data_IF_978392531911
#
_entry.id   IF_978392531911
#
_cell.length_a   1.000
_cell.length_b   1.000
_cell.length_c   1.000
_cell.angle_alpha   90.00
_cell.angle_beta   90.00
_cell.angle_gamma   90.00
#
_symmetry.space_group_name_H-M   'P 1'
#
loop_
_entity.id
_entity.type
_entity.pdbx_description
1 polymer ?
#
# COMPACT_ATOMS: atom_id res chain seq x y z
N UNK A 1 21.84 -51.09 -27.23
CA UNK A 1 21.00 -50.00 -27.76
C UNK A 1 20.13 -49.44 -26.50
N UNK A 2 20.96 -49.02 -25.84
CA UNK A 2 20.21 -47.27 -25.63
C UNK A 2 20.90 -46.78 -24.25
N UNK A 3 21.94 -45.68 -24.94
CA UNK A 3 22.20 -45.01 -23.71
C UNK A 3 21.63 -44.12 -23.68
N UNK A 4 20.83 -43.80 -21.92
CA UNK A 4 19.97 -42.91 -21.75
C UNK A 4 20.52 -41.61 -21.00
N UNK A 5 20.99 -40.76 -21.68
CA UNK A 5 21.59 -39.43 -20.78
C UNK A 5 20.05 -38.74 -20.58
N UNK A 6 20.49 -38.80 -19.24
CA UNK A 6 19.73 -37.99 -18.26
C UNK A 6 20.18 -36.30 -17.73
N UNK A 7 19.67 -35.31 -18.61
CA UNK A 7 20.36 -34.17 -18.59
C UNK A 7 20.06 -33.76 -17.41
N UNK A 8 20.79 -32.64 -16.66
CA UNK A 8 20.00 -32.15 -15.85
C UNK A 8 19.95 -30.80 -15.78
N UNK A 9 18.31 -30.50 -16.12
CA UNK A 9 17.49 -29.43 -16.16
C UNK A 9 17.58 -28.52 -15.11
N UNK A 10 18.69 -28.55 -13.76
CA UNK A 10 18.13 -27.48 -12.99
C UNK A 10 18.71 -25.92 -13.54
N UNK A 11 17.73 -25.52 -13.75
CA UNK A 11 18.49 -23.68 -14.37
C UNK A 11 19.21 -23.14 -13.31
N UNK A 12 20.22 -22.55 -13.34
CA UNK A 12 20.91 -22.18 -12.18
C UNK A 12 20.36 -20.97 -11.45
N UNK A 13 20.20 -20.80 -10.10
CA UNK A 13 19.59 -19.61 -9.54
C UNK A 13 19.19 -18.11 -11.10
N UNK A 14 18.90 -17.72 -10.70
CA UNK A 14 18.99 -16.69 -11.71
C UNK A 14 19.86 -15.78 -10.80
N UNK A 15 21.26 -15.26 -12.06
CA UNK A 15 22.57 -14.69 -10.96
C UNK A 15 21.58 -13.36 -11.07
N UNK A 16 21.57 -12.90 -10.30
CA UNK A 16 20.75 -11.46 -9.12
C UNK A 16 21.19 -10.63 -10.54
N UNK A 17 21.00 -9.44 -11.46
CA UNK A 17 21.54 -8.66 -12.25
C UNK A 17 22.66 -7.57 -11.58
N UNK A 18 23.74 -7.70 -11.22
CA UNK A 18 25.26 -7.07 -10.98
C UNK A 18 24.26 -5.54 -10.50
N UNK A 19 23.90 -5.21 -11.64
CA UNK A 19 23.67 -3.69 -11.59
C UNK A 19 22.36 -3.35 -10.35
N UNK A 20 21.39 -4.26 -10.20
CA UNK A 20 20.61 -4.19 -9.05
C UNK A 20 21.19 -4.64 -7.93
N UNK A 21 21.94 -5.10 -7.74
CA UNK A 21 22.35 -5.30 -6.29
C UNK A 21 23.21 -4.56 -5.32
N UNK A 22 23.93 -3.52 -6.75
CA UNK A 22 24.43 -2.23 -6.07
C UNK A 22 23.56 -1.39 -6.13
N UNK A 23 22.44 -1.53 -6.37
CA UNK A 23 20.94 -0.40 -6.08
C UNK A 23 19.76 -1.19 -5.90
N UNK A 24 19.76 -2.45 -4.92
CA UNK A 24 19.04 -2.54 -4.13
C UNK A 24 18.83 -1.81 -2.99
N UNK A 25 18.96 -1.07 -1.92
CA UNK A 25 19.08 -0.56 -0.69
C UNK A 25 17.95 0.70 -1.30
N UNK A 26 18.30 1.42 -2.43
CA UNK A 26 17.25 2.22 -3.36
C UNK A 26 16.21 1.73 -3.60
N UNK A 27 16.26 0.86 -4.20
CA UNK A 27 14.45 0.10 -4.34
C UNK A 27 14.12 -0.44 -3.28
N UNK A 28 14.73 -0.48 -1.95
CA UNK A 28 14.14 -1.24 -0.73
C UNK A 28 13.24 0.45 -0.65
N UNK A 29 14.24 1.50 -0.29
CA UNK A 29 13.52 2.48 0.54
C UNK A 29 12.58 2.86 -0.38
N UNK A 30 12.73 2.81 -1.87
CA UNK A 30 11.63 3.52 -2.66
C UNK A 30 10.01 2.29 -2.48
N UNK A 31 10.58 0.87 -1.88
CA UNK A 31 9.42 0.16 -1.47
C UNK A 31 8.53 0.58 -0.42
N UNK A 32 9.29 1.02 0.71
CA UNK A 32 8.70 1.17 1.99
C UNK A 32 7.69 2.71 1.43
N UNK A 33 8.43 3.73 0.64
CA UNK A 33 7.80 5.00 0.65
C UNK A 33 6.53 4.94 -0.37
N UNK A 34 6.84 4.33 -1.22
CA UNK A 34 5.31 3.73 -1.64
C UNK A 34 4.33 2.97 -1.41
N UNK A 35 4.75 2.50 -0.27
CA UNK A 35 3.67 1.51 0.94
C UNK A 35 3.13 2.51 1.32
N UNK A 36 3.71 3.40 2.40
CA UNK A 36 3.59 4.76 2.91
C UNK A 36 2.01 5.34 2.30
N UNK A 37 2.56 5.74 1.30
CA UNK A 37 1.90 6.41 0.47
C UNK A 37 1.03 5.88 -0.31
N UNK A 38 0.42 4.95 -0.55
CA UNK A 38 -0.73 3.63 -0.51
C UNK A 38 -1.56 3.82 0.38
N UNK A 39 -0.88 3.04 1.52
CA UNK A 39 -1.54 3.43 2.51
C UNK A 39 -2.61 4.34 3.38
N UNK A 40 -1.43 5.97 2.50
CA UNK A 40 -2.76 6.93 2.87
C UNK A 40 -3.57 7.22 2.17
N UNK A 41 -3.64 6.70 0.40
CA UNK A 41 -4.35 7.09 -0.61
C UNK A 41 -5.21 6.06 -0.25
N UNK A 42 -5.38 4.43 0.52
CA UNK A 42 -6.64 3.89 0.93
C UNK A 42 -7.10 4.34 1.87
N UNK A 43 -6.56 5.13 3.11
CA UNK A 43 -7.79 5.68 4.18
C UNK A 43 -8.35 6.83 3.42
N UNK A 44 -7.82 7.60 2.75
CA UNK A 44 -8.61 8.33 2.17
C UNK A 44 -9.87 7.62 1.45
N UNK A 45 -9.87 6.73 0.17
CA UNK A 45 -10.61 5.54 -0.16
C UNK A 45 -11.43 5.15 0.67
N UNK A 46 -11.48 4.96 2.21
CA UNK A 46 -11.72 4.49 3.28
C UNK A 46 -12.75 5.60 3.95
N UNK A 47 -12.35 6.23 4.07
CA UNK A 47 -13.06 7.67 4.81
C UNK A 47 -14.31 7.99 3.47
N UNK A 48 -13.88 8.22 2.06
CA UNK A 48 -15.50 7.98 0.94
C UNK A 48 -15.80 6.84 1.23
N UNK A 49 -15.50 5.93 1.38
CA UNK A 49 -16.55 4.62 1.68
C UNK A 49 -17.24 4.51 2.73
N UNK A 50 -16.86 5.16 3.99
CA UNK A 50 -17.50 5.49 5.13
C UNK A 50 -18.92 6.64 5.22
N UNK A 51 -18.51 7.56 4.22
CA UNK A 51 -19.75 9.08 3.65
C UNK A 51 -21.21 7.68 3.47
N UNK A 52 -20.68 6.64 3.05
CA UNK A 52 -21.79 6.05 2.08
C UNK A 52 -22.49 5.39 3.89
N UNK A 53 -22.22 5.09 4.62
CA UNK A 53 -22.04 3.69 5.54
C UNK A 53 -23.30 4.41 6.50
N UNK A 54 -24.19 3.37 6.88
CA UNK A 54 -25.30 4.12 7.71
C UNK A 54 -24.52 3.10 8.78
N UNK A 55 -25.29 3.42 9.98
CA UNK A 55 -24.38 2.57 11.24
C UNK A 55 -25.82 1.89 11.89
N UNK A 56 -27.28 1.77 11.12
CA UNK A 56 -28.48 1.52 11.61
C UNK A 56 -29.05 0.46 10.04
N UNK A 57 -28.44 0.70 9.18
CA UNK A 57 -28.62 0.19 7.89
C UNK A 57 -28.21 -1.33 7.40
N UNK A 58 -28.78 -1.84 6.63
CA UNK A 58 -28.12 -3.26 6.00
C UNK A 58 -26.64 -2.55 5.48
N UNK A 59 -25.72 -3.20 5.27
CA UNK A 59 -24.66 -2.98 4.73
C UNK A 59 -24.44 -2.79 3.39
N UNK A 60 -25.66 -3.54 2.80
CA UNK A 60 -25.72 -3.96 0.81
C UNK A 60 -26.71 -2.93 0.46
N UNK A 61 -27.33 -2.27 1.67
CA UNK A 61 -28.25 -1.43 0.90
C UNK A 61 -28.15 0.13 1.05
N UNK A 62 -27.08 0.56 2.06
CA UNK A 62 -26.65 1.86 1.59
C UNK A 62 -25.69 2.12 0.19
N UNK A 63 -24.97 1.33 -0.07
CA UNK A 63 -24.31 1.01 -1.76
C UNK A 63 -25.14 0.54 -2.72
N UNK A 64 -26.44 0.73 -2.76
CA UNK A 64 -27.99 -0.05 -3.85
C UNK A 64 -28.56 1.51 -3.65
N UNK A 65 -28.14 2.75 -2.86
CA UNK A 65 -29.03 3.80 -2.94
C UNK A 65 -28.70 4.48 -3.82
N UNK A 66 -29.31 5.09 -4.61
CA UNK A 66 -29.34 6.28 -5.70
C UNK A 66 -28.55 7.51 -5.31
N UNK A 67 -28.68 7.81 -3.81
CA UNK A 67 -28.76 8.92 -3.34
C UNK A 67 -26.69 9.09 -3.17
N UNK A 68 -26.51 7.29 -2.71
CA UNK A 68 -24.99 7.11 -2.81
C UNK A 68 -24.17 7.07 -4.34
N UNK A 69 -24.67 7.39 -5.43
CA UNK A 69 -24.17 7.40 -6.70
C UNK A 69 -23.26 8.49 -6.85
N UNK A 70 -22.71 10.14 -6.22
CA UNK A 70 -21.87 10.83 -6.27
C UNK A 70 -20.65 10.48 -5.46
N UNK A 71 -20.49 9.44 -4.40
CA UNK A 71 -20.08 8.63 -3.69
C UNK A 71 -19.56 7.58 -4.09
N UNK A 72 -20.11 6.73 -4.90
CA UNK A 72 -19.50 5.20 -5.87
C UNK A 72 -18.44 5.94 -6.55
N UNK A 73 -19.07 7.17 -7.53
CA UNK A 73 -17.98 7.50 -8.32
C UNK A 73 -16.81 8.28 -7.76
N UNK A 74 -16.84 9.47 -7.11
CA UNK A 74 -15.50 9.43 -6.06
C UNK A 74 -14.89 8.19 -5.58
N UNK A 75 -15.10 6.95 -5.26
CA UNK A 75 -14.90 5.82 -5.02
C UNK A 75 -13.83 5.11 -6.32
N UNK A 76 -14.83 5.05 -7.62
CA UNK A 76 -14.41 4.64 -8.75
C UNK A 76 -13.16 5.73 -9.01
N UNK A 77 -13.27 6.77 -9.13
CA UNK A 77 -12.07 7.91 -9.54
C UNK A 77 -10.74 7.35 -8.92
N UNK A 78 -10.90 7.63 -7.32
CA UNK A 78 -9.53 7.31 -6.63
C UNK A 78 -8.80 5.86 -6.65
N UNK A 79 -10.06 4.59 -6.45
CA UNK A 79 -9.35 3.37 -7.32
C UNK A 79 -9.06 3.38 -8.09
N UNK A 80 -9.23 4.08 -9.23
CA UNK A 80 -8.65 3.96 -10.37
C UNK A 80 -7.70 4.87 -10.26
N UNK A 81 -7.04 5.66 -9.97
CA UNK A 81 -5.80 6.45 -9.49
C UNK A 81 -4.80 5.54 -9.04
N UNK A 82 -5.06 4.75 -7.99
CA UNK A 82 -4.80 3.83 -6.95
C UNK A 82 -4.23 2.53 -7.65
N UNK A 83 -5.06 1.80 -8.44
CA UNK A 83 -4.64 0.80 -8.99
C UNK A 83 -4.16 0.80 -10.46
N UNK A 84 -4.68 2.02 -11.18
CA UNK A 84 -4.37 2.05 -12.25
C UNK A 84 -5.83 1.71 -13.55
N UNK A 85 -5.40 1.60 -14.62
CA UNK A 85 -5.98 1.08 -16.02
C UNK A 85 -5.35 -0.18 -16.60
N UNK A 86 -5.72 -0.60 -17.34
CA UNK A 86 -5.13 -1.65 -18.64
C UNK A 86 -4.06 -1.26 -19.05
N UNK A 87 -3.89 0.22 -19.81
CA UNK A 87 -3.17 1.45 -20.48
C UNK A 87 -1.74 1.48 -19.87
N UNK A 88 -2.60 1.91 -18.10
CA UNK A 88 -1.45 2.77 -17.06
C UNK A 88 -1.53 2.16 -15.81
N UNK A 89 0.01 1.68 -14.99
CA UNK A 89 -0.20 1.38 -14.05
C UNK A 89 0.06 2.57 -12.84
N UNK A 90 -1.02 2.38 -11.46
CA UNK A 90 -1.39 3.11 -11.00
C UNK A 90 0.01 2.59 -9.71
N UNK A 91 -0.12 3.45 -8.66
CA UNK A 91 0.69 3.21 -7.39
C UNK A 91 0.75 2.12 -6.76
N UNK A 92 -0.36 1.13 -6.49
CA UNK A 92 -0.49 -0.19 -6.22
C UNK A 92 0.22 -1.43 -7.23
N UNK A 93 0.22 -1.05 -8.47
CA UNK A 93 0.46 -2.13 -9.17
C UNK A 93 1.92 -1.68 -9.36
N UNK A 94 2.52 -0.43 -9.08
CA UNK A 94 3.83 -0.30 -9.25
C UNK A 94 4.66 -1.42 -8.17
N UNK A 95 3.38 -0.63 -6.91
CA UNK A 95 4.57 -0.80 -5.36
C UNK A 95 4.28 -2.59 -5.59
N UNK A 96 3.56 -3.40 -6.34
CA UNK A 96 3.52 -4.66 -6.41
C UNK A 96 4.67 -5.33 -7.19
N UNK A 97 5.15 -4.61 -8.23
CA UNK A 97 5.72 -5.19 -9.00
C UNK A 97 7.28 -4.76 -8.49
N UNK A 98 7.44 -3.37 -7.57
CA UNK A 98 8.28 -3.54 -7.11
C UNK A 98 9.05 -4.31 -5.40
N UNK A 99 7.86 -4.99 -4.96
CA UNK A 99 7.58 -5.76 -4.06
C UNK A 99 8.40 -7.54 -4.45
N UNK A 100 7.89 -7.71 -5.70
CA UNK A 100 8.54 -8.57 -6.35
C UNK A 100 9.84 -8.83 -7.00
N UNK A 101 10.45 -7.16 -7.06
CA UNK A 101 11.60 -6.98 -7.36
C UNK A 101 12.32 -7.27 -6.32
N UNK A 102 12.55 -6.48 -5.26
CA UNK A 102 13.20 -6.55 -3.94
C UNK A 102 13.05 -8.00 -3.34
N UNK A 103 12.11 -8.31 -2.95
CA UNK A 103 11.63 -9.58 -2.50
C UNK A 103 11.26 -10.83 -3.04
N UNK A 104 11.73 -11.06 -4.39
CA UNK A 104 11.77 -12.55 -4.87
C UNK A 104 11.16 -13.31 -4.09
N UNK A 105 10.33 -14.35 -4.37
CA UNK A 105 10.24 -15.57 -4.06
C UNK A 105 11.32 -16.48 -3.70
N UNK A 106 11.88 -16.39 -2.30
CA UNK A 106 12.71 -17.78 -2.05
C UNK A 106 12.30 -18.68 -1.31
N UNK A 107 12.60 -20.08 -1.79
CA UNK A 107 12.68 -21.22 -0.86
C UNK A 107 13.07 -21.28 0.77
N UNK A 108 14.07 -20.39 0.37
CA UNK A 108 14.95 -20.18 1.68
C UNK A 108 13.98 -19.31 3.08
N UNK A 109 14.87 -20.17 4.17
CA UNK A 109 13.81 -20.03 5.57
C UNK A 109 14.05 -18.62 6.14
N UNK A 110 15.90 -17.82 5.61
CA UNK A 110 16.33 -16.65 5.64
C UNK A 110 15.64 -15.64 5.63
N UNK A 111 14.73 -15.80 4.29
CA UNK A 111 13.78 -14.49 3.51
C UNK A 111 12.46 -14.49 3.38
N UNK A 112 11.98 -15.17 4.83
CA UNK A 112 10.40 -15.51 4.95
C UNK A 112 9.96 -13.90 4.57
N UNK A 113 10.19 -12.79 5.56
CA UNK A 113 9.88 -11.81 5.97
C UNK A 113 9.73 -11.01 4.15
N UNK A 114 10.24 -11.25 3.72
CA UNK A 114 10.13 -10.03 2.79
C UNK A 114 9.46 -10.71 1.32
N UNK A 115 9.56 -12.07 1.23
CA UNK A 115 8.69 -13.31 0.46
C UNK A 115 7.60 -12.88 0.75
N UNK A 116 7.05 -12.65 2.10
CA UNK A 116 5.76 -12.15 2.70
C UNK A 116 5.04 -10.75 2.33
N UNK A 117 5.68 -9.50 2.28
CA UNK A 117 5.88 -8.39 1.49
C UNK A 117 5.37 -8.69 0.44
N UNK A 118 6.25 -9.08 -0.28
CA UNK A 118 5.97 -9.56 -1.68
C UNK A 118 3.95 -9.86 -2.16
N UNK A 119 3.65 -11.08 -1.26
CA UNK A 119 2.46 -11.81 -1.33
C UNK A 119 1.84 -10.77 -0.75
N UNK A 120 1.66 -10.31 -0.20
CA UNK A 120 0.66 -9.21 1.02
C UNK A 120 0.19 -7.94 -0.28
N UNK A 121 1.45 -7.61 -1.17
CA UNK A 121 1.26 -6.60 -2.10
C UNK A 121 0.37 -7.24 -3.02
N UNK A 122 0.80 -8.27 -3.44
CA UNK A 122 -0.17 -9.06 -4.38
C UNK A 122 -1.21 -9.24 -3.94
N UNK A 123 -1.31 -9.54 -2.81
CA UNK A 123 -3.24 -10.07 -2.31
C UNK A 123 -3.68 -8.52 -2.32
N UNK A 124 -2.96 -7.18 -1.36
CA UNK A 124 -3.45 -6.13 -1.80
C UNK A 124 -4.10 -5.93 -3.24
N UNK A 125 -3.12 -6.05 -4.35
CA UNK A 125 -3.85 -5.73 -5.53
C UNK A 125 -4.66 -6.39 -5.85
N UNK A 126 -4.63 -7.63 -5.81
CA UNK A 126 -6.00 -8.67 -6.45
C UNK A 126 -7.17 -8.17 -5.58
N UNK A 127 -7.74 -8.22 -4.91
CA UNK A 127 -8.57 -7.36 -3.97
C UNK A 127 -8.95 -6.35 -4.62
N UNK A 128 -7.85 -5.28 -4.97
CA UNK A 128 -8.59 -3.92 -4.88
C UNK A 128 -8.56 -3.76 -6.37
N UNK A 129 -8.50 -4.79 -7.59
CA UNK A 129 -9.06 -4.48 -8.62
C UNK A 129 -10.53 -5.24 -8.75
N UNK A 130 -10.74 -6.46 -7.72
CA UNK A 130 -11.89 -6.96 -7.60
C UNK A 130 -12.76 -6.12 -7.37
N UNK A 131 -12.51 -4.93 -6.07
CA UNK A 131 -12.87 -4.64 -5.91
C UNK A 131 -13.64 -2.97 -6.61
N UNK A 132 -12.46 -3.02 -7.44
CA UNK A 132 -12.57 -1.76 -8.95
C UNK A 132 -13.94 -2.45 -9.95
N UNK A 133 -13.94 -3.55 -10.11
CA UNK A 133 -15.01 -4.12 -10.82
C UNK A 133 -16.34 -3.84 -10.45
N UNK A 134 -15.91 -4.62 -9.11
CA UNK A 134 -17.49 -4.64 -8.32
C UNK A 134 -18.27 -3.06 -8.32
N UNK A 135 -17.32 -1.87 -7.83
CA UNK A 135 -18.19 -0.70 -8.13
C UNK A 135 -18.37 -0.25 -9.25
N UNK A 136 -17.25 -0.50 -10.51
CA UNK A 136 -17.98 -0.35 -11.70
C UNK A 136 -19.56 -0.77 -12.00
N UNK A 137 -19.36 -2.51 -11.80
CA UNK A 137 -20.74 -3.32 -12.16
C UNK A 137 -21.93 -2.26 -11.27
N UNK A 138 -21.80 -1.85 -9.98
CA UNK A 138 -22.55 -0.87 -9.43
C UNK A 138 -22.85 0.64 -9.94
N UNK A 139 -22.17 1.01 -10.24
CA UNK A 139 -22.28 2.37 -10.81
C UNK A 139 -23.06 2.03 -12.90
N UNK A 140 -22.17 1.14 -12.96
CA UNK A 140 -23.12 0.86 -14.85
C UNK A 140 -24.17 0.72 -14.60
N UNK A 141 -24.54 -0.65 -13.69
CA UNK A 141 -25.71 -1.69 -14.06
C UNK A 141 -26.55 -1.15 -12.40
N UNK A 142 -26.34 -0.91 -11.59
CA UNK A 142 -27.24 -0.61 -10.40
C UNK A 142 -28.21 0.27 -11.25
N UNK A 143 -28.52 1.14 -11.35
CA UNK A 143 -29.37 2.49 -12.08
C UNK A 143 -30.50 1.75 -12.45
N UNK A 144 -30.36 0.50 -13.54
CA UNK A 144 -31.22 -0.42 -13.91
C UNK A 144 -31.71 -1.46 -13.00
N UNK A 145 -30.79 -2.00 -12.46
CA UNK A 145 -31.68 -3.05 -11.61
C UNK A 145 -32.48 -2.30 -10.47
N UNK A 146 -32.05 -1.20 -10.24
CA UNK A 146 -32.98 -0.62 -9.28
C UNK A 146 -34.76 -0.19 -9.57
N UNK A 147 -34.48 0.53 -10.84
CA UNK A 147 -35.47 0.56 -11.86
C UNK A 147 -36.67 -0.92 -12.02
N UNK A 148 -35.91 -1.57 -12.18
CA UNK A 148 -36.60 -3.42 -11.88
C UNK A 148 -37.63 -3.89 -10.48
N UNK A 149 -37.24 -2.77 -9.44
CA UNK A 149 -37.69 -2.87 -8.08
C UNK A 149 -38.85 -2.10 -8.32
N UNK A 150 -39.46 -1.63 -9.01
CA UNK A 150 -40.24 -0.94 -9.04
C UNK A 150 -41.35 -1.17 -10.08
N UNK A 151 -41.04 -2.27 -10.37
CA UNK A 151 -41.93 -2.77 -11.20
C UNK A 151 -42.45 -3.94 -10.16
N UNK A 152 -44.16 -3.90 -9.68
CA UNK A 152 -44.33 -4.60 -9.01
C UNK A 152 -44.41 -6.11 -10.02
N UNK A 153 -44.29 -6.86 -9.94
CA UNK A 153 -45.18 -8.13 -10.54
C UNK A 153 -46.09 -8.48 -10.48
N UNK A 154 -46.73 -7.68 -11.33
CA UNK A 154 -48.29 -7.73 -11.47
C UNK A 154 -49.18 -8.94 -11.49
N UNK A 155 -50.29 -9.47 -11.03
CA UNK A 155 -50.30 -10.32 -10.90
C UNK A 155 -50.59 -10.75 -12.88
N UNK A 156 -49.95 -12.13 -13.06
CA UNK A 156 -49.92 -12.47 -14.32
C UNK A 156 -51.23 -12.34 -14.37
N UNK A 157 -52.54 -12.15 -15.19
CA UNK A 157 -53.69 -12.61 -15.79
C UNK A 157 -53.25 -13.41 -16.70
N UNK A 158 -53.25 -14.44 -16.58
CA UNK A 158 -53.35 -15.53 -17.63
C UNK A 158 -54.67 -15.65 -18.48
N UNK A 159 -55.19 -14.45 -19.27
CA UNK A 159 -56.41 -14.85 -20.47
C UNK A 159 -55.85 -14.85 -21.52
N UNK A 160 -56.25 -16.21 -21.81
CA UNK A 160 -55.96 -16.70 -23.79
C UNK A 160 -55.51 -17.75 -23.67
N UNK A 161 -56.00 -18.29 -24.49
CA UNK A 161 -55.04 -19.74 -24.98
C UNK A 161 -54.34 -19.37 -26.10
N UNK A 162 -52.75 -18.81 -25.66
CA UNK A 162 -52.22 -18.79 -27.01
C UNK A 162 -51.09 -19.14 -26.86
N UNK A 163 -49.84 -19.46 -28.05
CA UNK A 163 -48.16 -20.16 -27.44
C UNK A 163 -47.76 -19.95 -26.52
N UNK A 164 -47.42 -20.98 -25.13
CA UNK A 164 -46.70 -20.49 -23.96
C UNK A 164 -45.63 -19.46 -24.27
N UNK A 165 -45.07 -18.51 -23.44
CA UNK A 165 -44.40 -17.28 -23.62
C UNK A 165 -43.44 -18.07 -23.32
N UNK A 166 -41.95 -18.03 -24.57
CA UNK A 166 -40.28 -18.39 -24.10
C UNK A 166 -39.96 -17.32 -23.12
N UNK A 167 -39.62 -18.22 -22.53
CA UNK A 167 -38.93 -16.95 -20.95
C UNK A 167 -38.15 -16.34 -21.99
N UNK A 168 -38.27 -14.89 -21.18
CA UNK A 168 -37.13 -13.85 -22.02
C UNK A 168 -36.24 -13.75 -21.34
N UNK A 169 -35.20 -13.69 -22.01
CA UNK A 169 -33.73 -13.88 -21.55
C UNK A 169 -33.45 -13.06 -20.34
N UNK A 170 -34.11 -11.77 -20.09
CA UNK A 170 -34.29 -11.30 -18.65
C UNK A 170 -35.06 -12.19 -17.65
N UNK A 171 -35.14 -13.30 -17.64
CA UNK A 171 -36.07 -14.08 -16.66
C UNK A 171 -34.92 -15.11 -16.62
N UNK A 172 -34.09 -15.28 -16.97
CA UNK A 172 -33.11 -16.58 -17.14
C UNK A 172 -31.90 -15.85 -16.16
N UNK A 173 -31.72 -14.65 -15.81
CA UNK A 173 -30.30 -14.16 -15.22
C UNK A 173 -30.96 -13.52 -14.37
N UNK A 174 -30.73 -13.39 -13.15
CA UNK A 174 -31.13 -13.04 -11.97
C UNK A 174 -29.81 -11.70 -11.71
N UNK A 175 -30.01 -11.08 -12.34
CA UNK A 175 -29.17 -9.45 -12.22
C UNK A 175 -29.97 -8.58 -10.97
N UNK A 176 -30.59 -8.38 -10.20
CA UNK A 176 -31.14 -7.85 -9.27
C UNK A 176 -30.03 -8.66 -7.89
N UNK A 177 -29.95 -10.02 -8.34
CA UNK A 177 -29.26 -10.40 -7.49
C UNK A 177 -27.70 -10.82 -7.22
N UNK A 178 -27.32 -10.19 -8.91
CA UNK A 178 -25.90 -10.23 -9.21
C UNK A 178 -25.66 -8.48 -8.25
N UNK A 179 -26.41 -7.82 -8.49
CA UNK A 179 -26.29 -6.76 -8.24
C UNK A 179 -25.78 -6.27 -6.01
N UNK A 180 -26.92 -6.97 -6.31
CA UNK A 180 -26.89 -7.36 -4.33
C UNK A 180 -25.67 -8.15 -3.86
N UNK A 181 -25.12 -8.90 -4.84
CA UNK A 181 -23.71 -9.91 -4.33
C UNK A 181 -22.78 -8.75 -4.65
N UNK A 182 -22.67 -8.26 -5.41
CA UNK A 182 -21.23 -7.07 -5.61
C UNK A 182 -21.24 -6.26 -4.72
N UNK A 183 -22.64 -5.96 -4.48
CA UNK A 183 -22.51 -4.28 -3.02
C UNK A 183 -22.37 -4.68 -2.06
N UNK A 184 -22.39 -6.55 -2.02
CA UNK A 184 -22.13 -7.42 -0.54
C UNK A 184 -20.65 -7.89 -0.66
N UNK A 185 -19.74 -7.56 -1.74
CA UNK A 185 -18.61 -8.27 -2.29
C UNK A 185 -17.78 -6.51 -2.09
N UNK A 186 -17.95 -5.50 -1.94
CA UNK A 186 -17.85 -4.57 -1.76
C UNK A 186 -17.41 -4.07 -0.52
N UNK A 187 -18.29 -4.34 0.31
CA UNK A 187 -17.89 -4.54 1.90
C UNK A 187 -16.77 -5.30 2.16
N UNK A 188 -17.02 -6.60 2.20
CA UNK A 188 -16.11 -7.56 2.21
C UNK A 188 -14.40 -7.38 1.62
N UNK A 189 -14.43 -6.50 0.49
CA UNK A 189 -13.21 -6.22 -0.06
C UNK A 189 -12.85 -5.10 0.61
N UNK A 190 -13.49 -3.99 0.96
CA UNK A 190 -13.27 -2.85 1.94
C UNK A 190 -12.18 -3.41 3.05
N UNK A 191 -13.29 -4.50 3.67
CA UNK A 191 -12.25 -4.61 5.04
C UNK A 191 -11.54 -5.53 4.75
N UNK A 192 -11.16 -6.13 3.81
CA UNK A 192 -10.24 -7.62 3.50
C UNK A 192 -8.61 -6.26 2.65
N UNK A 193 -9.04 -5.81 2.12
CA UNK A 193 -7.69 -4.30 2.11
C UNK A 193 -7.42 -4.19 3.35
N UNK A 194 -7.97 -3.16 4.06
CA UNK A 194 -7.99 -2.57 5.28
C UNK A 194 -6.87 -3.67 6.02
N UNK A 195 -7.56 -4.55 6.32
CA UNK A 195 -6.99 -5.97 7.01
C UNK A 195 -5.27 -6.03 6.47
N UNK A 196 -5.54 -6.29 4.90
CA UNK A 196 -4.33 -6.39 4.73
C UNK A 196 -2.88 -5.72 4.33
N UNK A 197 -3.28 -4.29 4.43
CA UNK A 197 -2.43 -3.16 4.35
C UNK A 197 -1.77 -3.25 6.06
N UNK A 198 -2.79 -3.52 7.10
CA UNK A 198 -2.36 -3.86 8.30
C UNK A 198 -1.76 -4.31 8.99
N UNK A 199 -1.80 -5.55 8.14
CA UNK A 199 -0.95 -6.88 8.50
C UNK A 199 0.60 -6.67 7.71
N UNK A 200 0.42 -5.70 6.45
CA UNK A 200 1.65 -5.59 5.62
C UNK A 200 2.99 -4.51 6.24
N UNK A 201 1.89 -3.46 6.96
CA UNK A 201 2.59 -2.22 7.98
C UNK A 201 2.87 -2.82 9.28
N UNK A 202 2.71 -4.04 9.63
CA UNK A 202 3.09 -4.67 10.77
C UNK A 202 4.60 -5.98 10.69
N UNK A 203 4.09 -6.60 9.46
CA UNK A 203 5.32 -7.44 9.08
C UNK A 203 6.99 -5.83 8.38
N UNK A 204 6.13 -5.35 7.85
CA UNK A 204 7.21 -3.89 7.70
C UNK A 204 7.84 -3.75 8.71
N UNK A 205 6.97 -3.20 9.94
CA UNK A 205 7.37 -2.97 11.05
C UNK A 205 8.57 -3.76 11.83
N UNK A 206 8.08 -5.11 11.84
CA UNK A 206 8.65 -6.45 12.33
C UNK A 206 10.35 -6.32 11.20
N UNK A 207 9.85 -6.31 10.30
CA UNK A 207 11.78 -6.00 9.43
C UNK A 207 12.24 -5.05 9.49
N UNK A 208 12.31 -3.66 10.65
CA UNK A 208 12.91 -2.30 10.62
C UNK A 208 14.23 -2.60 10.85
N UNK A 209 14.44 -3.90 11.97
CA UNK A 209 16.23 -4.16 12.48
C UNK A 209 17.18 -4.69 11.26
N UNK A 210 16.36 -5.23 10.08
CA UNK A 210 17.16 -6.30 9.70
C UNK A 210 17.20 -5.18 8.36
N UNK A 211 16.58 -4.04 8.33
CA UNK A 211 16.86 -2.50 7.41
C UNK A 211 17.69 -1.48 7.97
N UNK A 212 17.96 -1.55 9.15
CA UNK A 212 18.56 -0.60 10.09
C UNK A 212 20.08 -0.11 9.21
N UNK A 213 20.90 -1.17 8.53
CA UNK A 213 21.86 -1.52 7.99
C UNK A 213 21.84 -0.14 6.13
N UNK A 214 20.40 -0.14 5.85
CA UNK A 214 20.03 0.54 4.83
C UNK A 214 20.35 2.00 5.40
N UNK A 215 21.01 2.55 4.95
CA UNK A 215 20.87 4.61 5.52
C UNK A 215 19.96 5.46 4.80
N UNK A 216 19.20 4.80 3.72
CA UNK A 216 18.22 5.20 2.83
C UNK A 216 16.73 4.95 3.56
N UNK A 217 16.56 3.53 4.03
CA UNK A 217 15.57 3.61 4.88
C UNK A 217 15.46 4.10 6.01
N UNK A 218 16.43 4.23 6.79
CA UNK A 218 16.63 5.17 8.16
C UNK A 218 16.44 6.50 8.07
N UNK A 219 16.89 6.91 6.70
CA UNK A 219 16.67 8.44 6.25
C UNK A 219 15.20 8.88 5.94
N UNK A 220 14.47 7.96 5.42
CA UNK A 220 13.45 7.88 4.96
C UNK A 220 12.19 7.92 6.02
N UNK A 221 12.01 7.17 7.08
CA UNK A 221 12.09 7.29 8.77
C UNK A 221 11.53 8.67 8.89
N UNK A 222 12.80 9.17 8.96
CA UNK A 222 12.54 10.82 9.23
C UNK A 222 12.32 11.29 8.71
N UNK A 223 11.94 11.14 6.71
CA UNK A 223 11.19 11.81 6.28
C UNK A 223 9.79 11.79 6.11
N UNK A 224 9.34 10.91 6.84
CA UNK A 224 7.96 10.19 7.00
C UNK A 224 7.36 9.75 8.30
N UNK A 225 8.02 10.68 9.63
CA UNK A 225 8.02 10.43 10.88
C UNK A 225 6.63 10.63 11.11
N UNK A 226 5.64 11.58 10.44
CA UNK A 226 4.57 11.76 10.41
C UNK A 226 2.57 10.58 10.21
N UNK A 227 3.76 9.91 9.07
CA UNK A 227 3.27 8.67 8.46
C UNK A 227 3.25 7.41 10.18
N UNK A 228 4.56 7.39 9.85
CA UNK A 228 4.99 6.50 10.92
C UNK A 228 4.20 6.49 12.25
N UNK A 229 4.18 7.34 12.81
CA UNK A 229 3.08 7.86 14.00
C UNK A 229 1.78 7.59 13.73
N UNK A 230 0.94 7.65 12.70
CA UNK A 230 0.02 7.11 12.06
C UNK A 230 -0.17 5.91 12.02
N UNK A 231 0.39 5.41 11.50
CA UNK A 231 0.50 3.47 10.68
C UNK A 231 0.78 2.92 12.24
N UNK A 232 1.92 3.51 12.98
CA UNK A 232 2.24 2.15 13.90
C UNK A 232 2.32 2.16 15.39
N UNK A 233 1.13 3.88 15.36
CA UNK A 233 1.26 4.49 16.59
C UNK A 233 2.63 5.02 17.58
N UNK A 234 3.34 4.91 16.98
CA UNK A 234 5.14 5.23 17.37
C UNK A 234 5.69 6.29 17.41
N UNK A 235 6.57 6.58 18.17
CA UNK A 235 7.28 7.63 18.01
C UNK A 235 8.51 7.15 17.59
N UNK A 236 9.35 7.87 16.55
CA UNK A 236 10.58 7.66 15.31
C UNK A 236 11.86 7.20 16.63
N UNK A 237 11.97 7.90 17.98
CA UNK A 237 12.69 7.36 18.65
C UNK A 237 12.50 5.64 19.12
N UNK A 238 10.80 5.86 19.30
CA UNK A 238 10.72 4.35 19.78
C UNK A 238 10.76 2.93 18.31
N UNK A 239 11.11 3.15 17.78
CA UNK A 239 11.02 2.77 16.11
C UNK A 239 13.05 2.78 16.18
N UNK A 240 13.54 3.59 16.39
CA UNK A 240 14.70 3.56 16.46
C UNK A 240 15.72 3.00 17.64
N UNK A 241 15.54 2.68 18.98
CA UNK A 241 15.61 1.93 19.93
C UNK A 241 15.19 0.61 19.59
N UNK A 242 14.52 -0.05 18.71
CA UNK A 242 13.94 -1.22 18.46
C UNK A 242 15.32 -1.23 17.34
N UNK A 243 14.77 -0.76 16.29
CA UNK A 243 15.93 -0.92 15.30
C UNK A 243 17.41 -1.20 15.16
N UNK A 244 18.29 -0.55 16.28
CA UNK A 244 19.06 -0.27 16.98
C UNK A 244 20.01 -0.87 18.36
N UNK A 245 18.67 -1.66 18.98
CA UNK A 245 19.08 -2.82 20.05
C UNK A 245 18.83 -1.67 21.32
N UNK A 246 18.16 -0.70 21.47
CA UNK A 246 18.21 -0.12 22.41
C UNK A 246 19.09 1.17 22.11
N UNK A 247 19.50 1.73 21.11
CA UNK A 247 20.09 2.88 20.75
C UNK A 247 19.63 3.55 19.92
N UNK A 248 18.99 4.09 20.42
CA UNK A 248 17.89 5.53 19.27
C UNK A 248 19.04 6.43 18.78
N UNK A 249 20.01 6.61 19.67
CA UNK A 249 20.86 7.98 19.01
C UNK A 249 21.43 7.38 17.51
N UNK A 250 22.00 6.09 17.82
CA UNK A 250 22.49 5.84 16.62
C UNK A 250 21.71 6.01 15.06
N UNK A 251 20.61 5.51 15.39
CA UNK A 251 19.52 5.83 14.51
C UNK A 251 19.34 6.73 13.59
N UNK A 252 19.60 8.35 14.71
CA UNK A 252 19.60 9.06 14.65
C UNK A 252 21.22 9.48 13.57
N UNK A 253 21.65 9.21 14.62
CA UNK A 253 23.48 9.62 13.79
C UNK A 253 23.62 8.83 12.15
N UNK A 254 23.01 7.73 11.77
CA UNK A 254 22.72 6.90 10.67
C UNK A 254 21.82 7.56 10.02
N UNK A 255 20.95 8.11 10.03
CA UNK A 255 20.15 9.67 9.40
C UNK A 255 21.19 10.45 9.20
N UNK A 256 22.05 11.04 10.06
CA UNK A 256 22.84 12.20 10.17
C UNK A 256 24.02 11.57 8.90
N UNK A 257 24.66 10.56 9.36
CA UNK A 257 25.67 10.22 7.94
C UNK A 257 24.68 10.20 7.04
N UNK A 258 23.53 9.84 6.17
CA UNK A 258 22.53 9.45 4.91
C UNK A 258 22.78 10.82 4.71
N UNK A 259 22.67 12.21 5.23
CA UNK A 259 22.38 13.55 4.68
C UNK A 259 23.62 14.11 4.37
N UNK A 260 24.43 13.93 5.18
CA UNK A 260 26.09 14.77 5.00
C UNK A 260 26.50 13.92 3.75
N UNK A 261 26.30 12.47 3.09
CA UNK A 261 26.85 11.58 2.54
C UNK A 261 25.81 12.75 0.93
N UNK A 262 25.05 13.10 1.25
CA UNK A 262 24.20 13.78 0.23
C UNK A 262 24.62 15.54 0.52
N UNK A 263 25.48 16.02 1.03
CA UNK A 263 25.90 17.14 1.56
C UNK A 263 24.79 18.26 1.72
N UNK A 264 23.79 17.44 2.36
CA UNK A 264 22.54 17.99 2.96
C UNK A 264 23.07 18.36 4.76
N UNK A 265 24.07 19.69 4.51
CA UNK A 265 24.36 19.85 6.20
C UNK A 265 23.38 19.74 7.12
N UNK A 266 22.39 21.15 6.82
CA UNK A 266 21.38 21.69 7.61
C UNK A 266 20.24 20.53 8.30
N UNK A 267 20.27 19.70 7.59
CA UNK A 267 19.11 18.37 7.55
C UNK A 267 20.08 16.91 8.67
N UNK A 268 21.60 16.90 7.69
CA UNK A 268 22.95 16.30 8.97
C UNK A 268 23.06 16.78 10.40
N UNK A 269 23.15 18.27 10.45
CA UNK A 269 23.13 18.60 11.32
C UNK A 269 21.51 19.01 12.53
N UNK A 270 20.98 18.80 12.31
CA UNK A 270 19.77 18.37 12.94
C UNK A 270 19.28 17.33 13.36
N UNK A 271 19.84 16.22 12.42
CA UNK A 271 19.89 14.55 12.99
C UNK A 271 20.80 14.72 14.19
N UNK A 272 22.05 14.90 13.86
CA UNK A 272 23.05 15.38 15.36
C UNK A 272 22.91 15.75 16.55
N UNK A 273 21.68 16.70 16.41
CA UNK A 273 20.90 17.30 17.37
C UNK A 273 19.78 16.48 18.37
N UNK A 274 19.13 15.96 17.21
CA UNK A 274 17.70 14.98 17.90
C UNK A 274 19.08 13.41 18.89
N UNK A 275 20.38 12.95 17.92
CA UNK A 275 20.87 11.97 18.25
C UNK A 275 21.51 12.37 20.22
N UNK A 276 21.76 14.00 20.01
CA UNK A 276 22.16 14.75 21.26
C UNK A 276 20.97 14.05 22.53
N UNK A 277 20.12 15.12 21.86
CA UNK A 277 18.56 15.01 23.03
C UNK A 277 18.31 14.01 23.64
N UNK A 278 18.35 12.72 22.87
CA UNK A 278 18.02 11.13 23.21
C UNK A 278 19.46 10.02 24.17
N UNK A 279 20.61 11.09 23.71
CA UNK A 279 21.65 10.42 24.18
C UNK A 279 23.33 11.17 24.17
N UNK A 280 22.99 12.13 25.55
CA UNK A 280 23.82 13.46 25.42
C UNK A 280 25.42 13.26 25.29
N UNK A 281 25.78 12.01 25.70
CA UNK A 281 27.01 11.82 25.75
C UNK A 281 27.59 10.84 24.01
N UNK A 282 26.42 10.85 23.40
CA UNK A 282 26.60 10.40 21.95
C UNK A 282 27.94 11.04 21.37
N UNK A 283 29.32 10.54 21.44
CA UNK A 283 30.64 11.24 20.82
C UNK A 283 30.47 11.54 19.46
N UNK A 284 29.64 10.55 18.05
CA UNK A 284 29.63 11.31 16.98
C UNK A 284 29.11 12.55 16.65
N UNK A 285 27.60 12.16 17.85
CA UNK A 285 26.64 13.44 17.43
C UNK A 285 27.85 14.56 17.93
N UNK A 286 28.29 14.31 19.12
CA UNK A 286 29.30 15.67 19.89
C UNK A 286 30.10 16.41 18.39
N UNK A 287 30.85 15.00 18.32
CA UNK A 287 31.88 15.75 17.13
C UNK A 287 31.50 16.10 15.82
N UNK A 288 30.28 15.74 15.04
CA UNK A 288 29.78 15.80 14.18
C UNK A 288 29.11 17.39 13.99
N UNK A 289 28.57 18.23 14.98
CA UNK A 289 27.72 19.02 15.70
C UNK A 289 29.16 20.38 15.37
N UNK A 290 29.82 20.17 16.26
CA UNK A 290 31.02 20.86 16.13
C UNK A 290 31.43 21.26 14.69
N UNK A 291 31.81 20.51 14.06
CA UNK A 291 32.25 20.28 12.53
C UNK A 291 30.93 20.98 11.52
N UNK A 292 29.95 20.95 11.95
CA UNK A 292 28.61 21.12 11.03
C UNK A 292 28.27 22.35 11.04
N UNK A 293 28.31 23.27 12.77
CA UNK A 293 28.07 24.24 13.22
C UNK A 293 28.78 25.30 12.36
N UNK A 294 29.79 24.98 12.24
CA UNK A 294 31.09 25.92 11.06
C UNK A 294 30.06 25.87 9.79
N UNK A 295 30.26 24.88 9.03
CA UNK A 295 29.93 24.27 7.64
C UNK A 295 28.53 25.44 7.37
N UNK A 296 27.65 24.98 8.40
CA UNK A 296 26.45 25.45 8.22
C UNK A 296 26.29 27.14 8.17
N UNK A 297 27.31 27.35 9.25
CA UNK A 297 26.87 29.00 9.27
C UNK A 297 27.63 29.59 8.00
N UNK A 298 28.77 29.14 7.48
CA UNK A 298 29.44 29.84 6.02
C UNK A 298 28.19 29.40 5.14
N UNK A 299 27.69 28.80 5.18
CA UNK A 299 26.55 28.28 4.29
C UNK A 299 25.39 28.96 3.97
N UNK A 300 24.86 29.49 5.05
CA UNK A 300 23.93 30.12 5.03
C UNK A 300 23.99 31.73 4.69
N UNK A 301 25.71 32.27 5.08
CA UNK A 301 26.11 33.45 4.53
C UNK A 301 26.08 33.27 2.89
N UNK A 302 26.14 32.42 2.00
CA UNK A 302 26.79 31.84 0.43
C UNK A 302 24.93 31.62 -0.24
N UNK A 303 24.01 31.26 0.98
CA UNK A 303 22.45 31.08 0.16
C UNK A 303 21.48 32.03 0.39
N UNK A 304 21.87 33.63 1.24
CA UNK A 304 20.93 34.29 1.53
C UNK A 304 19.80 33.86 2.17
N UNK A 305 20.12 33.06 3.16
CA UNK A 305 18.87 32.89 4.14
C UNK A 305 19.09 33.26 5.23
N UNK A 306 18.38 34.56 5.39
CA UNK A 306 18.15 35.69 6.72
C UNK A 306 17.17 34.88 7.98
#
# INVERSE_FOLDING_TARGET
MNTGLSAPNGDPPERRNPWFAKRHDFFVRRAIDEFFRLTRSFEDIYLIYLECRSPLADPRADLLDRQTGEVRTRLWDRLTVMVGTENEKGPLWRLKDLCHLVWPKSDEPQGQGGSLIDWLAGAVFHEAMKLKENIYLLNSYGPAASKMRSCPAGPVRFSGPGPAPVPRLESMIDVRGLISRAAADVVGQMEQIAFLLTHTAFILRLMMPDLARNMLVVRLLVEREDVLRRLWGETLEAVFTDMFYGDAAEGFCTAGRSYLRGQWFPQALRMYQKALAVSPTCDEAITRLVQLQAVVRENRQLLGIT
#
